data_IF_320132478705
#
_entry.id   IF_320132478705
#
_cell.length_a   1.000
_cell.length_b   1.000
_cell.length_c   1.000
_cell.angle_alpha   90.00
_cell.angle_beta   90.00
_cell.angle_gamma   90.00
#
_symmetry.space_group_name_H-M   'P 1'
#
loop_
_entity.id
_entity.type
_entity.pdbx_description
1 polymer ?
#
# COMPACT_ATOMS: atom_id res chain seq x y z
N UNK A 1 7.91 -7.04 4.67
CA UNK A 1 8.01 -8.03 5.52
C UNK A 1 7.94 -9.14 5.09
N UNK A 2 6.73 -10.13 4.48
CA UNK A 2 7.05 -11.29 3.77
C UNK A 2 7.75 -11.96 3.15
N UNK A 3 8.08 -10.95 1.76
CA UNK A 3 9.14 -11.26 1.02
C UNK A 3 10.36 -11.71 1.73
N UNK A 4 10.96 -10.60 3.29
CA UNK A 4 12.23 -10.88 3.89
C UNK A 4 11.57 -12.41 4.60
N UNK A 5 11.01 -12.82 4.83
CA UNK A 5 10.75 -14.11 5.42
C UNK A 5 11.51 -15.23 4.45
N UNK A 6 10.59 -15.12 3.66
CA UNK A 6 10.39 -16.12 2.12
C UNK A 6 12.22 -16.47 2.02
N UNK A 7 13.26 -15.26 1.47
CA UNK A 7 14.73 -15.57 1.69
C UNK A 7 15.62 -15.39 2.68
N UNK A 8 15.17 -15.48 3.69
CA UNK A 8 15.54 -15.91 5.07
C UNK A 8 15.46 -17.55 5.32
N UNK A 9 13.95 -18.17 4.63
CA UNK A 9 13.62 -19.65 4.99
C UNK A 9 14.12 -20.40 3.67
N UNK A 10 13.64 -19.79 2.50
CA UNK A 10 14.67 -20.35 1.16
C UNK A 10 15.68 -20.41 0.48
N UNK A 11 16.39 -19.14 1.19
CA UNK A 11 17.91 -19.02 0.95
C UNK A 11 18.66 -18.20 2.12
N UNK A 12 19.31 -19.40 3.15
CA UNK A 12 19.50 -18.68 4.52
C UNK A 12 21.00 -18.07 3.98
N UNK A 13 21.65 -19.00 3.28
CA UNK A 13 23.02 -18.78 2.94
C UNK A 13 23.45 -17.53 2.00
N UNK A 14 22.27 -17.29 1.66
CA UNK A 14 21.91 -16.07 0.62
C UNK A 14 21.28 -14.79 1.18
N UNK A 15 20.54 -15.20 2.26
CA UNK A 15 20.19 -14.12 2.73
C UNK A 15 21.03 -12.64 2.84
N UNK A 16 22.30 -12.32 3.41
CA UNK A 16 22.71 -11.35 3.95
C UNK A 16 23.18 -10.60 2.75
N UNK A 17 23.46 -11.33 1.17
CA UNK A 17 24.21 -10.73 -0.18
C UNK A 17 22.55 -10.81 -0.71
N UNK A 18 21.37 -11.10 -0.73
CA UNK A 18 20.33 -10.85 -1.07
C UNK A 18 19.25 -9.35 -0.15
N UNK A 19 19.07 -9.78 1.07
CA UNK A 19 18.66 -8.65 2.25
C UNK A 19 19.98 -8.06 2.63
N UNK A 20 20.47 -7.25 1.57
CA UNK A 20 21.83 -6.40 1.97
C UNK A 20 21.02 -5.14 2.37
N UNK A 21 21.98 -4.06 3.16
CA UNK A 21 21.80 -2.79 3.47
C UNK A 21 21.29 -2.11 2.87
N UNK A 22 21.98 -1.83 1.49
CA UNK A 22 21.18 -0.99 0.07
C UNK A 22 19.76 -1.68 -0.20
N UNK A 23 19.46 -2.75 -0.28
CA UNK A 23 18.27 -3.53 -0.63
C UNK A 23 17.50 -2.73 0.67
N UNK A 24 17.47 -3.12 1.86
CA UNK A 24 16.17 -2.55 2.51
C UNK A 24 16.47 -1.09 2.85
N UNK A 25 17.12 -0.35 2.72
CA UNK A 25 17.27 1.15 2.51
C UNK A 25 16.41 1.91 1.22
N UNK A 26 16.73 1.01 0.05
CA UNK A 26 15.72 1.14 -1.15
C UNK A 26 14.33 0.16 -1.19
N UNK A 27 14.11 -0.52 0.01
CA UNK A 27 12.71 -1.11 0.02
C UNK A 27 11.82 0.12 0.39
N UNK A 28 12.86 0.66 1.87
CA UNK A 28 12.08 1.32 2.93
C UNK A 28 11.72 2.91 1.79
N UNK A 29 13.31 3.27 0.96
CA UNK A 29 12.82 4.82 0.46
C UNK A 29 11.68 4.56 -0.05
N UNK A 30 11.69 3.40 -1.40
CA UNK A 30 10.14 3.30 -1.82
C UNK A 30 8.84 3.56 -1.65
N UNK A 31 9.15 2.52 -0.09
CA UNK A 31 7.52 2.57 0.32
C UNK A 31 7.42 3.89 1.07
N UNK A 32 8.32 4.94 1.23
CA UNK A 32 7.93 6.14 1.90
C UNK A 32 7.44 7.13 0.53
N UNK A 33 8.25 7.10 -0.37
CA UNK A 33 8.30 7.80 -2.11
C UNK A 33 6.54 7.67 -2.27
N UNK A 34 5.85 6.24 -2.12
CA UNK A 34 4.91 5.61 -2.49
C UNK A 34 4.11 6.25 -1.45
N UNK A 35 3.97 6.31 -0.65
CA UNK A 35 3.16 7.00 0.56
C UNK A 35 2.85 8.38 0.47
N UNK A 36 3.90 8.79 0.21
CA UNK A 36 3.91 10.78 0.24
C UNK A 36 3.41 10.63 -1.19
N UNK A 37 3.96 10.26 -1.93
CA UNK A 37 3.12 10.71 -3.62
C UNK A 37 1.11 10.19 -2.82
N UNK A 38 1.02 9.10 -3.09
CA UNK A 38 -0.53 8.70 -2.68
C UNK A 38 -1.00 9.71 -2.19
N UNK A 39 -0.40 9.97 -0.30
CA UNK A 39 -0.99 10.80 -0.23
C UNK A 39 -1.17 12.73 -0.70
N UNK A 40 -0.22 12.79 -1.53
CA UNK A 40 0.07 14.22 -2.30
C UNK A 40 -1.07 13.95 -3.43
N UNK A 41 -1.14 13.15 -3.96
CA UNK A 41 -2.49 12.82 -5.31
C UNK A 41 -3.71 12.82 -4.21
N UNK A 42 -3.55 12.86 -3.46
CA UNK A 42 -5.27 12.70 -2.77
C UNK A 42 -5.76 14.43 -2.17
N UNK A 43 -4.58 14.62 -1.66
CA UNK A 43 -4.23 16.21 -1.06
C UNK A 43 -4.76 16.86 -2.42
N UNK A 44 -3.91 16.58 -3.73
CA UNK A 44 -4.14 17.78 -4.66
C UNK A 44 -5.84 17.44 -5.28
N UNK A 45 -5.96 16.25 -5.09
CA UNK A 45 -7.48 16.11 -5.57
C UNK A 45 -8.82 16.77 -4.72
N UNK A 46 -8.63 16.34 -3.60
CA UNK A 46 -8.96 17.23 -2.69
C UNK A 46 -8.96 19.32 -2.89
N UNK A 47 -7.85 19.55 -3.25
CA UNK A 47 -7.78 21.11 -3.41
C UNK A 47 -8.21 21.49 -4.76
N UNK A 48 -8.79 20.42 -5.62
CA UNK A 48 -8.97 21.24 -6.88
C UNK A 48 -10.73 21.44 -6.90
N UNK A 49 -11.42 20.98 -5.44
CA UNK A 49 -12.72 20.62 -5.38
C UNK A 49 -13.33 22.27 -4.73
N UNK A 50 -14.99 22.46 -5.33
CA UNK A 50 -15.20 23.89 -4.70
C UNK A 50 -16.46 23.46 -3.85
N UNK A 51 -16.29 23.52 -2.78
CA UNK A 51 -17.05 23.42 -1.42
C UNK A 51 -18.29 24.49 -1.39
N UNK A 52 -19.36 24.31 -1.58
CA UNK A 52 -20.97 25.29 -0.67
C UNK A 52 -20.97 25.44 0.17
N UNK A 53 -21.59 23.87 0.70
CA UNK A 53 -22.08 23.61 2.14
C UNK A 53 -21.11 24.72 3.11
N UNK A 54 -21.63 25.71 4.10
CA UNK A 54 -20.95 25.96 5.10
C UNK A 54 -19.90 24.69 5.69
N UNK A 55 -18.39 25.38 5.79
CA UNK A 55 -17.69 24.31 6.03
C UNK A 55 -17.29 23.94 6.78
N UNK A 56 -18.21 23.50 7.91
CA UNK A 56 -18.12 22.64 9.09
C UNK A 56 -18.59 21.18 8.99
N UNK A 57 -17.66 20.47 8.94
CA UNK A 57 -17.68 19.16 9.14
C UNK A 57 -18.01 18.85 10.63
N UNK A 58 -19.11 17.88 11.13
CA UNK A 58 -19.63 17.80 12.98
C UNK A 58 -18.45 16.67 13.26
N UNK A 59 -17.69 16.06 12.37
CA UNK A 59 -16.75 15.20 13.07
C UNK A 59 -15.55 15.10 13.01
N UNK A 60 -14.99 14.96 14.36
CA UNK A 60 -13.18 14.79 14.82
C UNK A 60 -12.38 14.43 14.09
N UNK A 61 -12.73 13.60 12.54
CA UNK A 61 -12.12 12.65 11.69
C UNK A 61 -12.02 13.16 10.07
N UNK A 62 -10.84 13.43 9.65
CA UNK A 62 -10.84 13.80 8.44
C UNK A 62 -11.25 12.69 7.95
N UNK A 63 -12.39 12.36 7.21
CA UNK A 63 -12.75 11.10 6.27
C UNK A 63 -12.76 11.98 5.04
N UNK A 64 -11.88 11.70 3.63
CA UNK A 64 -12.31 11.79 2.19
C UNK A 64 -13.38 11.68 1.63
N UNK A 65 -14.17 10.49 2.20
CA UNK A 65 -15.58 10.38 1.59
C UNK A 65 -16.89 11.23 2.00
N UNK A 66 -16.93 11.71 3.32
CA UNK A 66 -17.09 12.82 3.84
C UNK A 66 -17.11 14.44 3.29
N UNK A 67 -15.94 14.15 2.58
CA UNK A 67 -15.54 15.82 2.60
C UNK A 67 -15.93 15.80 0.79
N UNK A 68 -16.39 14.68 0.14
CA UNK A 68 -16.73 14.59 -1.39
C UNK A 68 -17.77 15.01 -1.47
N UNK A 69 -19.22 14.77 -0.56
CA UNK A 69 -20.08 14.68 -0.69
C UNK A 69 -20.80 16.44 -0.36
N UNK A 70 -19.64 16.93 0.67
CA UNK A 70 -19.86 18.96 0.50
C UNK A 70 -19.85 19.16 -0.26
N UNK A 71 -18.78 19.02 -1.86
CA UNK A 71 -18.71 19.51 -2.79
C UNK A 71 -19.46 19.56 -3.42
N UNK A 72 -19.86 20.52 -4.37
CA UNK A 72 -20.35 21.32 -5.57
C UNK A 72 -20.02 20.80 -7.08
N UNK A 73 -19.05 20.36 -6.96
CA UNK A 73 -18.44 20.00 -8.24
C UNK A 73 -18.07 18.26 -8.26
N UNK A 74 -18.09 17.97 -9.70
CA UNK A 74 -18.48 16.53 -9.57
C UNK A 74 -17.03 15.88 -9.23
N UNK A 75 -17.51 14.88 -8.45
CA UNK A 75 -16.37 14.07 -7.39
C UNK A 75 -16.45 12.80 -8.04
N UNK A 76 -16.96 12.71 -9.06
CA UNK A 76 -16.85 10.85 -9.79
C UNK A 76 -15.30 10.74 -9.52
N UNK A 77 -14.17 11.39 -10.48
CA UNK A 77 -13.08 11.41 -10.69
C UNK A 77 -12.51 11.06 -8.85
N UNK A 78 -12.58 12.14 -8.19
CA UNK A 78 -12.07 11.37 -6.98
C UNK A 78 -12.33 10.18 -6.11
N UNK A 79 -14.00 9.57 -6.28
CA UNK A 79 -14.05 8.91 -5.73
C UNK A 79 -13.27 7.59 -6.60
N UNK A 80 -13.49 7.94 -7.51
CA UNK A 80 -12.53 6.45 -8.79
C UNK A 80 -11.36 6.49 -8.14
N UNK A 81 -10.94 7.27 -7.98
CA UNK A 81 -9.25 7.68 -8.11
C UNK A 81 -9.05 6.73 -6.41
N UNK A 82 -9.78 7.12 -5.28
CA UNK A 82 -9.86 6.53 -3.93
C UNK A 82 -10.14 4.90 -3.88
N UNK A 83 -11.29 4.72 -5.15
CA UNK A 83 -11.30 3.52 -5.04
C UNK A 83 -10.26 2.17 -5.63
N UNK A 84 -9.96 2.53 -6.55
CA UNK A 84 -8.66 1.97 -7.21
C UNK A 84 -7.62 2.24 -7.10
N UNK A 85 -7.24 3.74 -6.15
CA UNK A 85 -5.74 3.66 -5.08
C UNK A 85 -6.04 2.49 -3.98
N UNK A 86 -7.21 2.42 -3.29
CA UNK A 86 -7.39 1.29 -2.43
C UNK A 86 -6.94 0.28 -2.57
N UNK A 87 -7.99 -0.36 -3.83
CA UNK A 87 -7.79 -1.65 -3.86
C UNK A 87 -6.27 -1.94 -4.68
N UNK A 88 -5.52 -1.16 -5.30
CA UNK A 88 -4.30 -1.40 -5.65
C UNK A 88 -3.36 -1.40 -4.43
N UNK A 89 -3.16 -0.60 -3.27
CA UNK A 89 -2.53 -1.16 -1.93
C UNK A 89 -2.88 -1.73 -0.96
N UNK A 90 -4.13 -2.76 -1.12
CA UNK A 90 -4.71 -3.75 -0.59
C UNK A 90 -4.34 -5.05 -1.26
N UNK A 91 -4.44 -5.57 -2.54
CA UNK A 91 -4.57 -6.01 -3.88
C UNK A 91 -3.50 -6.57 -4.14
N UNK A 92 -1.79 -5.54 -3.73
CA UNK A 92 -0.86 -5.66 -4.57
C UNK A 92 -0.01 -6.24 -3.28
N UNK A 93 -0.30 -5.93 -2.21
CA UNK A 93 0.45 -6.78 -0.78
C UNK A 93 0.08 -8.15 -0.66
N UNK A 94 -1.27 -7.74 -0.63
CA UNK A 94 -2.35 -9.41 -0.40
C UNK A 94 -1.61 -10.49 -1.32
N UNK A 95 -1.18 -10.36 -2.55
CA UNK A 95 -0.68 -11.57 -3.94
C UNK A 95 1.09 -11.41 -3.28
N UNK A 96 1.83 -10.43 -2.95
CA UNK A 96 2.74 -10.65 -2.69
C UNK A 96 3.22 -11.55 -1.37
N UNK A 97 2.40 -11.17 -0.42
CA UNK A 97 2.56 -12.24 0.81
C UNK A 97 1.87 -13.63 0.00
N UNK A 98 1.19 -13.68 -0.18
CA UNK A 98 0.36 -14.84 -0.20
C UNK A 98 1.18 -16.10 -1.64
N UNK A 99 2.12 -15.56 -2.43
CA UNK A 99 2.64 -15.87 -3.45
C UNK A 99 4.29 -16.11 -2.20
N UNK A 100 4.82 -14.90 -1.54
CA UNK A 100 5.96 -14.97 -0.21
C UNK A 100 5.78 -16.83 0.37
N UNK A 101 4.85 -16.83 0.95
CA UNK A 101 4.07 -17.48 1.80
C UNK A 101 4.21 -19.22 1.49
N UNK A 102 3.63 -19.16 -0.01
CA UNK A 102 2.86 -20.12 -0.97
C UNK A 102 4.75 -21.02 -1.14
N UNK A 103 5.42 -20.17 -1.77
CA UNK A 103 6.65 -20.45 -1.75
C UNK A 103 7.64 -20.63 -0.88
N UNK A 104 7.38 -20.15 0.59
CA UNK A 104 7.77 -21.06 1.66
C UNK A 104 7.76 -22.26 2.16
N UNK A 105 5.72 -22.66 2.08
CA UNK A 105 5.34 -23.86 2.25
C UNK A 105 5.67 -24.80 1.20
N UNK A 106 5.96 -24.76 0.15
CA UNK A 106 6.60 -25.83 -1.27
C UNK A 106 7.60 -25.90 -0.79
N UNK A 107 8.56 -24.78 -0.44
CA UNK A 107 10.23 -25.31 0.24
C UNK A 107 10.01 -26.07 1.28
N UNK A 108 9.37 -25.72 2.37
CA UNK A 108 9.34 -26.83 3.75
C UNK A 108 8.84 -28.19 2.99
N UNK A 109 7.82 -28.14 1.99
CA UNK A 109 7.07 -29.50 1.67
C UNK A 109 8.19 -30.78 0.77
N UNK A 110 9.10 -29.86 0.06
CA UNK A 110 10.15 -30.71 -0.77
C UNK A 110 11.20 -31.23 0.01
N UNK A 111 11.52 -30.78 1.18
CA UNK A 111 12.44 -31.49 2.22
C UNK A 111 11.86 -33.02 2.71
N UNK A 112 12.73 -33.72 2.44
CA UNK A 112 12.18 -35.11 2.34
C UNK A 112 12.47 -35.17 3.97
N UNK A 113 11.21 -35.69 4.40
CA UNK A 113 11.00 -36.29 5.72
C UNK A 113 11.78 -37.71 5.94
N UNK A 114 12.78 -37.61 6.86
CA UNK A 114 13.16 -38.98 7.50
C UNK A 114 11.93 -39.69 7.76
#
# INVERSE_FOLDING_TARGET
>A
MAYDRYVAICFPLHYTTIMGPKLCLSLVVLSWVLTVFHAMLHTLLMARLCFCAENVIPHFFCDMSALLKLSCSDTHVNELVIFITAGLILLIPFVLILLSYGRIVSSILKVPSA
#
